data_IF_175803275850
#
_entry.id   IF_175803275850
#
_cell.length_a   1.000
_cell.length_b   1.000
_cell.length_c   1.000
_cell.angle_alpha   90.00
_cell.angle_beta   90.00
_cell.angle_gamma   90.00
#
_symmetry.space_group_name_H-M   'P 1'
#
loop_
_entity.id
_entity.type
_entity.pdbx_description
1 polymer ?
#
# COMPACT_ATOMS: atom_id res chain seq x y z
N UNK A 1 -39.93 -46.23 -60.91
CA UNK A 1 -39.82 -45.81 -59.65
C UNK A 1 -39.10 -44.97 -59.57
N UNK A 2 -39.40 -44.08 -58.34
CA UNK A 2 -38.47 -42.83 -58.20
C UNK A 2 -37.56 -43.37 -57.04
N UNK A 3 -36.49 -43.08 -56.91
CA UNK A 3 -35.51 -43.21 -55.87
C UNK A 3 -35.40 -41.70 -55.40
N UNK A 4 -36.11 -41.53 -53.86
CA UNK A 4 -36.13 -40.49 -52.99
C UNK A 4 -34.66 -40.36 -52.75
N UNK A 5 -34.20 -38.78 -53.01
CA UNK A 5 -33.20 -38.40 -52.53
C UNK A 5 -34.05 -37.98 -51.13
N UNK A 6 -33.48 -37.77 -49.74
CA UNK A 6 -33.89 -37.27 -48.63
C UNK A 6 -32.78 -36.00 -48.07
N UNK A 7 -33.01 -34.85 -48.97
CA UNK A 7 -31.88 -33.53 -48.57
C UNK A 7 -32.98 -32.92 -47.53
N UNK A 8 -33.09 -32.31 -46.20
CA UNK A 8 -33.76 -31.53 -45.47
C UNK A 8 -33.04 -30.38 -45.75
N UNK A 9 -33.82 -29.26 -45.71
CA UNK A 9 -33.44 -27.85 -45.95
C UNK A 9 -33.80 -27.57 -44.44
N UNK A 10 -32.63 -27.57 -44.23
CA UNK A 10 -32.23 -26.29 -42.41
C UNK A 10 -31.76 -24.75 -43.30
N UNK A 11 -32.48 -24.30 -43.87
CA UNK A 11 -32.18 -22.70 -44.37
C UNK A 11 -32.68 -21.53 -43.43
N UNK A 12 -32.62 -21.13 -42.79
CA UNK A 12 -32.75 -19.52 -42.89
C UNK A 12 -32.97 -18.97 -41.54
N UNK A 13 -32.93 -19.87 -40.59
CA UNK A 13 -33.00 -19.00 -39.10
C UNK A 13 -32.10 -18.95 -38.57
N UNK A 14 -31.06 -20.13 -38.52
CA UNK A 14 -30.21 -20.23 -37.81
C UNK A 14 -28.73 -19.65 -37.83
N UNK A 15 -28.98 -19.31 -39.48
CA UNK A 15 -27.54 -18.34 -39.52
C UNK A 15 -28.20 -16.25 -39.38
N UNK A 16 -29.09 -16.04 -39.19
CA UNK A 16 -29.66 -15.09 -38.59
C UNK A 16 -29.35 -14.49 -37.30
N UNK A 17 -29.39 -15.21 -36.65
CA UNK A 17 -29.05 -15.09 -34.88
C UNK A 17 -27.78 -15.32 -34.91
N UNK A 18 -26.92 -15.73 -35.18
CA UNK A 18 -25.38 -16.24 -35.04
C UNK A 18 -24.84 -14.89 -35.75
N UNK A 19 -25.42 -14.22 -36.79
CA UNK A 19 -24.93 -12.73 -36.79
C UNK A 19 -24.95 -11.63 -36.37
N UNK A 20 -26.23 -11.83 -35.83
CA UNK A 20 -26.45 -10.47 -34.58
C UNK A 20 -25.75 -10.44 -33.10
N UNK A 21 -25.72 -11.70 -32.68
CA UNK A 21 -24.86 -11.91 -31.53
C UNK A 21 -23.49 -12.08 -31.33
N UNK A 22 -22.79 -11.72 -32.90
CA UNK A 22 -21.37 -11.35 -32.93
C UNK A 22 -20.96 -10.20 -33.38
N UNK A 23 -21.96 -9.27 -33.84
CA UNK A 23 -22.14 -7.70 -34.30
C UNK A 23 -22.75 -7.12 -32.81
N UNK A 24 -22.90 -7.70 -31.98
CA UNK A 24 -22.60 -6.98 -30.54
C UNK A 24 -21.96 -7.05 -29.43
N UNK A 25 -21.20 -8.53 -29.66
CA UNK A 25 -19.76 -8.64 -28.74
C UNK A 25 -18.71 -8.26 -29.34
N UNK A 26 -18.37 -7.51 -30.31
CA UNK A 26 -17.49 -6.59 -30.88
C UNK A 26 -17.49 -5.43 -30.26
N UNK A 27 -18.05 -4.66 -30.38
CA UNK A 27 -18.15 -3.19 -30.00
C UNK A 27 -18.25 -3.02 -28.23
N UNK A 28 -18.88 -4.03 -27.81
CA UNK A 28 -18.63 -4.67 -26.10
C UNK A 28 -16.82 -4.66 -25.60
N UNK A 29 -16.15 -5.04 -26.50
CA UNK A 29 -14.96 -5.44 -26.24
C UNK A 29 -14.01 -4.57 -26.81
N UNK A 30 -14.34 -3.65 -27.42
CA UNK A 30 -13.09 -2.48 -27.90
C UNK A 30 -13.77 -1.27 -26.81
N UNK A 31 -15.06 -1.71 -26.41
CA UNK A 31 -14.88 -0.15 -24.88
C UNK A 31 -14.50 -0.93 -23.69
N UNK A 32 -13.96 -2.43 -23.90
CA UNK A 32 -13.51 -2.68 -22.64
C UNK A 32 -11.79 -2.66 -22.95
N UNK A 33 -11.39 -2.20 -24.05
CA UNK A 33 -10.05 -1.41 -23.81
C UNK A 33 -9.98 -0.16 -23.72
N UNK A 34 -10.85 0.92 -23.87
CA UNK A 34 -11.08 1.80 -23.42
C UNK A 34 -11.68 2.12 -21.54
N UNK A 35 -10.66 1.68 -21.03
CA UNK A 35 -11.10 1.78 -19.45
C UNK A 35 -11.35 3.07 -19.69
N UNK A 36 -13.15 3.47 -18.97
CA UNK A 36 -13.54 5.16 -18.57
C UNK A 36 -12.80 5.74 -17.82
N UNK A 37 -11.76 5.14 -17.16
CA UNK A 37 -10.85 5.92 -15.74
C UNK A 37 -10.35 7.12 -16.71
N UNK A 38 -9.37 7.33 -17.71
CA UNK A 38 -8.34 8.05 -18.41
C UNK A 38 -8.92 8.52 -19.66
N UNK A 39 -9.96 9.19 -19.77
CA UNK A 39 -10.80 10.37 -20.21
C UNK A 39 -10.61 11.29 -20.33
N UNK A 40 -9.79 12.13 -21.68
CA UNK A 40 -9.21 13.58 -21.62
C UNK A 40 -10.18 14.65 -21.17
N UNK A 41 -9.96 15.37 -20.66
CA UNK A 41 -8.60 16.10 -20.08
C UNK A 41 -7.78 15.25 -18.79
N UNK A 42 -6.42 15.25 -18.94
CA UNK A 42 -5.91 14.72 -17.91
C UNK A 42 -5.25 16.10 -17.77
N UNK A 43 -4.60 15.94 -16.46
CA UNK A 43 -3.87 17.07 -15.74
C UNK A 43 -2.52 16.81 -15.89
N UNK A 44 -1.50 17.86 -16.59
CA UNK A 44 -0.27 17.97 -16.61
C UNK A 44 0.36 18.60 -15.92
N UNK A 45 1.72 18.31 -15.27
CA UNK A 45 2.63 19.22 -14.42
C UNK A 45 3.92 19.04 -14.91
N UNK A 46 4.61 20.08 -15.41
CA UNK A 46 6.26 20.27 -16.05
C UNK A 46 6.87 20.24 -14.48
N UNK A 47 7.87 19.27 -14.02
CA UNK A 47 8.36 19.23 -12.96
C UNK A 47 10.41 19.73 -13.15
N UNK A 48 10.35 19.67 -14.43
CA UNK A 48 11.71 19.81 -14.89
C UNK A 48 12.08 21.16 -16.04
N UNK A 49 13.17 21.36 -16.41
CA UNK A 49 13.39 22.35 -17.67
C UNK A 49 12.39 22.26 -18.49
N UNK A 50 11.83 23.09 -19.24
CA UNK A 50 11.16 23.20 -20.41
C UNK A 50 11.84 21.81 -21.54
N UNK A 51 11.01 21.25 -22.38
CA UNK A 51 11.45 20.51 -23.19
C UNK A 51 12.78 19.04 -23.57
N UNK A 52 12.88 18.61 -21.51
CA UNK A 52 12.91 17.49 -21.20
C UNK A 52 12.47 16.67 -21.16
N UNK A 53 11.00 16.86 -20.79
CA UNK A 53 10.06 15.53 -20.76
C UNK A 53 10.20 15.11 -19.09
N UNK A 54 10.42 15.89 -18.28
CA UNK A 54 10.12 16.00 -16.90
C UNK A 54 8.77 16.38 -16.40
N UNK A 55 7.78 15.68 -16.67
CA UNK A 55 6.28 16.06 -16.42
C UNK A 55 5.87 14.96 -15.80
N UNK A 56 4.83 15.32 -14.46
CA UNK A 56 3.70 14.56 -14.10
C UNK A 56 2.63 14.34 -14.55
N UNK A 57 1.90 13.76 -15.41
CA UNK A 57 0.51 13.45 -15.93
C UNK A 57 -0.48 12.60 -14.79
N UNK A 58 -1.61 13.00 -14.79
CA UNK A 58 -2.35 12.61 -13.41
C UNK A 58 -3.81 12.71 -14.28
N UNK A 59 -4.81 12.02 -13.00
CA UNK A 59 -6.02 11.79 -13.56
C UNK A 59 -6.79 12.32 -12.61
N UNK A 60 -7.48 13.37 -12.96
CA UNK A 60 -8.52 14.53 -11.87
C UNK A 60 -9.57 13.73 -10.77
N UNK A 61 -10.01 13.03 -11.95
CA UNK A 61 -10.77 12.03 -11.35
C UNK A 61 -10.62 11.00 -10.53
N UNK A 62 -9.58 10.54 -10.53
CA UNK A 62 -9.10 9.75 -9.73
C UNK A 62 -8.31 10.53 -8.80
N UNK A 63 -7.56 11.07 -8.46
CA UNK A 63 -7.02 12.38 -7.74
C UNK A 63 -8.00 12.76 -6.66
N UNK A 64 -9.20 13.03 -7.33
CA UNK A 64 -10.29 13.53 -6.39
C UNK A 64 -10.83 12.09 -5.62
N UNK A 65 -10.94 11.26 -6.08
CA UNK A 65 -11.08 9.91 -4.82
C UNK A 65 -10.21 9.85 -4.01
N UNK A 66 -8.99 9.73 -4.39
CA UNK A 66 -7.84 9.19 -3.53
C UNK A 66 -8.15 10.44 -2.47
N UNK A 67 -7.86 12.04 -2.99
CA UNK A 67 -7.83 12.65 -1.67
C UNK A 67 -9.10 12.37 -1.09
N UNK A 68 -10.45 11.98 -1.49
CA UNK A 68 -11.81 11.64 -0.72
C UNK A 68 -10.77 10.75 0.31
N UNK A 69 -10.49 9.64 -0.32
CA UNK A 69 -10.19 8.43 0.39
C UNK A 69 -9.39 8.56 1.55
N UNK A 70 -8.18 9.34 1.31
CA UNK A 70 -7.00 9.62 2.27
C UNK A 70 -7.34 11.13 3.42
N UNK A 71 -8.92 10.84 3.60
CA UNK A 71 -9.67 12.46 4.30
C UNK A 71 -8.92 12.26 5.22
N UNK A 72 -8.36 12.73 6.22
CA UNK A 72 -8.42 12.53 7.66
C UNK A 72 -9.24 13.03 8.81
N UNK A 73 -9.47 11.87 9.58
CA UNK A 73 -11.01 11.89 10.68
C UNK A 73 -10.46 13.00 11.69
N UNK A 74 -11.48 13.99 12.25
CA UNK A 74 -11.23 14.81 12.99
C UNK A 74 -10.61 14.43 14.01
N UNK A 75 -9.65 15.07 14.58
CA UNK A 75 -9.38 14.46 15.97
C UNK A 75 -11.41 15.11 17.66
N UNK A 76 -11.27 13.41 17.78
CA UNK A 76 -12.02 13.19 18.85
C UNK A 76 -12.12 13.98 19.74
N UNK A 77 -11.21 14.13 20.62
CA UNK A 77 -10.68 15.02 21.63
C UNK A 77 -10.01 16.04 21.74
N UNK A 78 -10.36 17.30 22.30
CA UNK A 78 -9.87 18.85 22.39
C UNK A 78 -8.65 18.85 23.20
N UNK A 79 -7.35 19.43 22.61
CA UNK A 79 -6.15 19.21 23.20
C UNK A 79 -6.10 19.51 25.04
N UNK A 80 -5.91 18.89 25.63
CA UNK A 80 -5.58 18.99 26.75
C UNK A 80 -4.59 19.82 27.33
N UNK A 81 -4.62 20.79 28.12
CA UNK A 81 -3.63 21.63 29.00
C UNK A 81 -2.23 20.54 29.92
N UNK A 82 -1.17 20.75 29.76
CA UNK A 82 -0.13 20.16 30.46
C UNK A 82 -0.14 20.19 32.15
N UNK A 83 -1.09 20.91 32.71
CA UNK A 83 -1.71 20.78 33.80
C UNK A 83 -2.05 19.94 34.69
N UNK A 84 -1.58 19.56 36.01
CA UNK A 84 -1.96 18.38 36.98
C UNK A 84 -0.98 17.28 36.91
N UNK A 85 -0.91 16.32 37.98
CA UNK A 85 -0.14 15.31 38.22
C UNK A 85 0.50 14.36 36.45
N UNK A 86 1.73 13.91 36.62
CA UNK A 86 2.60 13.33 36.00
C UNK A 86 1.64 11.58 35.95
N UNK A 87 1.63 11.16 34.69
CA UNK A 87 0.97 9.94 34.03
C UNK A 87 1.26 8.96 35.36
N UNK A 88 2.85 9.41 35.21
CA UNK A 88 4.06 8.48 36.39
C UNK A 88 3.80 8.12 37.57
N UNK A 89 3.04 9.41 38.32
CA UNK A 89 2.11 9.30 39.63
C UNK A 89 1.23 8.40 40.02
N UNK A 90 -0.09 9.19 38.57
CA UNK A 90 -0.96 7.96 39.21
C UNK A 90 -1.38 6.47 38.52
N UNK A 91 -0.40 6.07 37.52
CA UNK A 91 -0.54 5.08 36.66
C UNK A 91 0.60 3.95 36.84
N UNK A 92 0.41 2.75 36.95
CA UNK A 92 1.69 1.75 36.73
C UNK A 92 2.17 1.35 35.62
N UNK A 93 3.22 0.58 35.84
CA UNK A 93 3.99 0.36 34.43
C UNK A 93 4.43 1.22 33.41
N UNK A 94 4.08 2.17 33.59
CA UNK A 94 4.41 3.33 32.52
C UNK A 94 6.37 3.13 31.94
N UNK A 95 6.21 3.13 30.70
CA UNK A 95 7.80 2.57 30.82
C UNK A 95 7.70 3.98 29.53
N UNK A 96 7.28 4.48 28.34
CA UNK A 96 7.39 5.14 27.22
C UNK A 96 7.15 6.53 27.22
N UNK A 97 5.91 6.62 28.11
CA UNK A 97 4.78 8.05 28.15
C UNK A 97 5.19 8.67 29.68
N UNK A 98 6.43 9.05 29.82
CA UNK A 98 6.22 9.32 31.30
C UNK A 98 6.48 10.61 31.68
N UNK A 99 6.34 11.13 30.29
CA UNK A 99 6.99 12.66 30.35
C UNK A 99 5.52 13.26 29.96
N UNK A 100 4.23 12.17 30.06
CA UNK A 100 2.76 13.46 30.08
C UNK A 100 2.12 13.25 31.16
N UNK A 101 1.46 14.57 31.33
CA UNK A 101 0.12 14.46 32.06
C UNK A 101 -0.48 13.49 32.43
N UNK A 102 -1.78 12.95 33.44
CA UNK A 102 -2.66 11.66 33.35
C UNK A 102 -3.78 12.44 32.04
N UNK A 103 -3.83 13.57 32.34
CA UNK A 103 -5.03 13.59 31.40
C UNK A 103 -4.51 13.81 29.84
N UNK A 104 -3.34 13.92 29.57
CA UNK A 104 -2.69 14.01 27.91
C UNK A 104 -2.30 12.36 27.86
N UNK A 105 -1.93 11.25 29.48
CA UNK A 105 -1.88 10.24 28.74
C UNK A 105 -3.23 9.46 28.40
N UNK A 106 -4.76 9.81 28.68
CA UNK A 106 -5.77 9.39 28.66
C UNK A 106 -6.33 10.04 27.25
N UNK A 107 -6.13 11.04 27.00
CA UNK A 107 -6.55 11.91 25.41
C UNK A 107 -5.77 10.58 24.49
N UNK A 108 -4.41 10.21 24.57
CA UNK A 108 -3.62 10.08 23.78
C UNK A 108 -4.11 8.24 23.79
N UNK A 109 -4.57 7.54 24.67
CA UNK A 109 -5.07 5.97 24.70
C UNK A 109 -6.47 6.12 24.11
N UNK A 110 -7.42 7.42 24.22
CA UNK A 110 -8.36 7.51 23.30
C UNK A 110 -8.20 7.55 21.64
N UNK A 111 -7.07 8.24 21.79
CA UNK A 111 -6.62 8.43 20.12
C UNK A 111 -6.57 7.29 19.07
N UNK A 112 -5.37 6.54 20.22
CA UNK A 112 -4.67 5.18 19.79
C UNK A 112 -5.98 3.91 19.68
N UNK A 113 -6.89 4.09 20.56
CA UNK A 113 -7.79 3.41 20.34
C UNK A 113 -8.66 3.44 18.80
N UNK A 114 -9.01 4.53 19.10
CA UNK A 114 -9.55 4.85 17.20
C UNK A 114 -8.63 4.22 16.18
N UNK A 115 -7.68 4.73 16.17
CA UNK A 115 -6.59 4.19 15.36
C UNK A 115 -5.88 3.19 14.82
N UNK A 116 -6.44 2.16 15.53
CA UNK A 116 -5.64 1.13 15.50
C UNK A 116 -6.45 -0.07 15.68
N UNK A 117 -7.49 0.11 17.22
CA UNK A 117 -8.00 -1.16 17.88
C UNK A 117 -9.25 -1.67 16.96
N UNK A 118 -10.03 -2.46 17.02
CA UNK A 118 -11.43 -2.96 16.70
C UNK A 118 -12.81 -2.34 17.17
N UNK A 119 -13.57 -2.07 16.27
CA UNK A 119 -14.35 -0.79 17.21
C UNK A 119 -14.88 -1.53 18.41
N UNK A 120 -15.35 -3.01 18.05
CA UNK A 120 -15.79 -3.72 18.83
C UNK A 120 -15.25 -4.14 20.34
N UNK A 121 -13.54 -4.32 20.09
CA UNK A 121 -13.06 -4.48 20.96
C UNK A 121 -12.74 -3.09 22.07
N UNK A 122 -12.27 -1.85 21.18
CA UNK A 122 -12.00 -0.71 22.01
C UNK A 122 -10.42 -0.90 22.95
N UNK A 123 -10.39 -0.84 24.13
CA UNK A 123 -9.45 -0.70 24.80
C UNK A 123 -8.93 -1.97 25.11
N UNK A 124 -9.64 -3.09 25.30
CA UNK A 124 -9.79 -4.86 25.21
C UNK A 124 -8.88 -4.93 24.60
N UNK A 125 -8.49 -4.33 23.37
CA UNK A 125 -7.88 -4.62 22.21
C UNK A 125 -6.36 -4.81 22.73
N UNK A 126 -5.85 -4.27 23.48
CA UNK A 126 -4.61 -3.97 24.21
C UNK A 126 -4.53 -3.86 25.68
N UNK A 127 -5.58 -4.23 26.05
CA UNK A 127 -5.71 -3.93 27.80
C UNK A 127 -6.23 -5.27 28.37
N UNK A 128 -6.03 -6.03 29.42
CA UNK A 128 -6.69 -6.90 30.32
C UNK A 128 -8.01 -6.07 31.04
N UNK A 129 -9.06 -5.80 31.10
CA UNK A 129 -10.09 -5.57 31.83
C UNK A 129 -10.29 -5.17 33.30
N UNK A 130 -9.29 -6.44 33.59
CA UNK A 130 -9.40 -6.75 35.32
C UNK A 130 -7.71 -6.41 35.71
N UNK A 131 -6.82 -5.39 34.88
CA UNK A 131 -5.89 -5.03 35.37
C UNK A 131 -5.07 -4.48 34.38
N UNK A 132 -5.08 -2.89 34.08
CA UNK A 132 -4.57 -2.20 32.70
C UNK A 132 -3.26 -2.12 32.94
N UNK A 133 -2.42 -2.44 34.14
CA UNK A 133 -1.00 -2.38 34.19
C UNK A 133 -0.40 -3.61 33.51
N UNK A 134 -1.02 -4.37 32.85
CA UNK A 134 -0.28 -5.81 32.42
C UNK A 134 -0.21 -6.02 31.60
N UNK A 135 0.90 -6.60 31.32
CA UNK A 135 1.71 -6.85 29.95
C UNK A 135 1.48 -8.14 29.01
N UNK A 136 0.70 -9.18 29.80
CA UNK A 136 0.48 -10.32 29.38
C UNK A 136 -0.33 -10.33 28.17
N UNK A 137 -1.10 -9.34 27.55
CA UNK A 137 -1.69 -9.49 26.48
C UNK A 137 -0.24 -8.80 25.42
N UNK A 138 -0.41 -9.49 24.52
CA UNK A 138 0.65 -9.07 23.61
C UNK A 138 0.65 -7.70 22.52
N UNK A 139 -0.67 -7.68 22.37
CA UNK A 139 -0.98 -6.15 21.87
C UNK A 139 -0.65 -5.27 22.21
N UNK A 140 -0.53 -5.06 23.57
CA UNK A 140 0.11 -4.13 24.67
C UNK A 140 1.77 -4.17 24.41
N UNK A 141 2.67 -5.16 23.97
CA UNK A 141 3.90 -5.07 23.69
C UNK A 141 3.97 -5.13 22.68
N UNK A 142 3.37 -5.06 21.63
CA UNK A 142 3.32 -3.95 20.78
C UNK A 142 3.46 -2.84 20.64
N UNK A 143 2.16 -2.56 20.74
CA UNK A 143 1.69 -1.13 20.89
C UNK A 143 2.71 -0.10 21.59
N UNK A 144 3.42 -0.43 22.88
CA UNK A 144 4.57 0.07 23.64
C UNK A 144 5.72 0.33 22.55
N UNK A 145 6.20 -0.95 21.34
CA UNK A 145 7.16 -0.70 20.04
C UNK A 145 6.86 0.64 19.29
N UNK A 146 5.57 0.17 18.99
CA UNK A 146 4.97 1.46 18.08
C UNK A 146 4.95 2.74 18.36
N UNK A 147 4.44 3.17 19.92
CA UNK A 147 4.83 4.05 20.57
C UNK A 147 6.26 4.99 20.65
N UNK A 148 7.44 3.58 20.91
CA UNK A 148 8.20 3.98 21.09
C UNK A 148 8.81 4.75 18.97
N UNK A 149 8.86 3.46 18.26
CA UNK A 149 8.78 3.74 16.60
C UNK A 149 8.50 5.04 16.69
N UNK A 150 7.24 5.56 16.66
CA UNK A 150 6.38 6.61 16.07
C UNK A 150 7.60 8.16 17.03
N UNK A 151 7.56 8.13 18.24
CA UNK A 151 8.32 9.05 18.59
C UNK A 151 9.87 9.08 17.93
N UNK A 152 10.60 7.96 17.48
CA UNK A 152 11.64 7.86 17.04
C UNK A 152 11.57 8.87 15.19
N UNK A 153 11.02 8.19 14.61
CA UNK A 153 10.10 8.85 13.44
C UNK A 153 10.48 9.93 13.43
N UNK A 154 9.48 10.56 14.24
CA UNK A 154 8.97 12.37 14.68
C UNK A 154 9.94 12.92 15.01
N UNK A 155 11.23 12.48 15.71
CA UNK A 155 12.09 13.24 16.42
C UNK A 155 13.58 12.97 15.51
N UNK A 156 13.84 11.79 14.93
CA UNK A 156 15.02 11.65 14.57
C UNK A 156 15.19 12.11 12.72
N UNK A 157 14.19 11.64 12.17
CA UNK A 157 13.97 11.72 10.87
C UNK A 157 13.01 12.51 10.36
N UNK A 158 13.43 13.97 10.88
CA UNK A 158 12.71 15.32 10.44
C UNK A 158 13.13 15.30 8.43
N UNK A 159 13.92 14.82 8.21
CA UNK A 159 14.09 15.16 6.93
C UNK A 159 13.44 14.23 5.71
N UNK A 160 12.56 13.34 6.50
CA UNK A 160 12.06 12.85 5.54
C UNK A 160 10.51 13.06 5.75
N UNK A 161 10.10 13.23 7.55
CA UNK A 161 8.59 13.30 7.88
C UNK A 161 8.53 14.97 8.04
N UNK A 162 9.30 15.59 7.60
CA UNK A 162 9.31 17.49 8.31
C UNK A 162 8.45 17.33 8.95
N UNK A 163 7.92 18.67 9.45
CA UNK A 163 6.91 19.06 10.30
C UNK A 163 5.65 18.36 10.56
N UNK A 164 5.49 17.28 9.04
CA UNK A 164 3.94 17.00 9.30
C UNK A 164 3.84 15.51 10.40
N UNK A 165 5.40 14.72 10.33
CA UNK A 165 5.70 13.49 11.27
C UNK A 165 4.48 12.38 10.85
N UNK A 166 4.49 11.40 11.17
CA UNK A 166 3.45 10.19 11.86
C UNK A 166 2.59 9.90 12.62
N UNK A 167 1.57 9.58 12.52
CA UNK A 167 0.68 9.43 13.77
C UNK A 167 0.42 7.52 13.58
N UNK A 168 -0.45 7.08 14.32
CA UNK A 168 -1.05 5.66 14.39
C UNK A 168 -1.80 5.42 12.97
N UNK A 169 -2.69 6.40 13.01
CA UNK A 169 -3.26 6.33 11.86
C UNK A 169 -2.76 6.71 10.53
N UNK A 170 -1.24 6.71 10.13
CA UNK A 170 -0.81 7.16 9.02
C UNK A 170 -0.46 5.11 8.29
N UNK A 171 -0.48 4.60 9.03
CA UNK A 171 -0.19 2.85 8.67
C UNK A 171 -1.53 2.36 8.89
N UNK A 172 -2.45 2.56 10.18
CA UNK A 172 -3.35 1.47 10.79
C UNK A 172 -4.67 2.25 9.67
N UNK A 173 -5.01 3.30 9.73
CA UNK A 173 -6.29 3.59 8.99
C UNK A 173 -7.42 2.72 10.14
N UNK A 174 -7.75 2.76 10.82
CA UNK A 174 -8.56 2.22 12.26
C UNK A 174 -8.55 0.74 11.61
N UNK A 175 -7.58 0.25 11.62
CA UNK A 175 -7.46 -0.86 11.71
C UNK A 175 -6.21 -2.04 12.76
N UNK A 176 -6.55 -2.92 13.04
CA UNK A 176 -5.13 -3.37 14.16
C UNK A 176 -4.57 -4.30 13.03
N UNK A 177 -4.65 -4.56 11.87
CA UNK A 177 -3.44 -4.88 11.07
C UNK A 177 -2.94 -4.04 9.74
N UNK A 178 -2.48 -3.35 9.66
CA UNK A 178 -2.32 -2.21 8.47
C UNK A 178 -2.26 -3.05 6.81
N UNK A 179 -2.99 -2.60 5.63
CA UNK A 179 -3.44 -2.83 4.95
C UNK A 179 -2.65 -3.01 3.90
N UNK A 180 -1.35 -2.04 3.97
CA UNK A 180 -0.08 -1.62 3.09
C UNK A 180 0.90 -2.58 3.91
N UNK A 181 0.99 -4.16 4.04
CA UNK A 181 2.15 -4.66 4.21
C UNK A 181 2.56 -5.22 3.31
N UNK A 182 4.19 -6.15 3.86
CA UNK A 182 4.27 -6.66 2.41
C UNK A 182 5.58 -7.62 3.79
N UNK A 183 5.94 -9.16 2.52
CA UNK A 183 6.47 -10.12 3.27
C UNK A 183 7.26 -11.06 2.90
N UNK A 184 8.45 -11.51 2.53
CA UNK A 184 9.57 -11.32 1.99
C UNK A 184 8.73 -12.85 0.89
N UNK A 185 9.46 -12.70 0.14
CA UNK A 185 8.43 -13.72 -0.70
C UNK A 185 9.74 -15.01 -0.74
N UNK A 186 8.38 -15.93 -1.36
CA UNK A 186 9.27 -17.55 -1.33
C UNK A 186 10.23 -17.63 -2.19
N UNK A 187 11.13 -18.16 -2.07
CA UNK A 187 12.16 -18.80 -2.91
C UNK A 187 12.00 -19.09 -4.02
N UNK A 188 12.86 -18.72 -5.05
CA UNK A 188 12.69 -18.98 -6.13
C UNK A 188 12.78 -20.13 -6.51
N UNK A 189 11.56 -21.13 -7.98
CA UNK A 189 11.61 -22.01 -7.89
C UNK A 189 12.19 -23.02 -8.00
N UNK A 190 13.13 -23.87 -7.88
CA UNK A 190 13.87 -24.97 -8.37
C UNK A 190 13.26 -25.96 -8.76
N UNK A 191 12.88 -26.17 -10.19
CA UNK A 191 12.56 -27.24 -11.10
C UNK A 191 13.39 -27.45 -11.82
N UNK A 192 13.41 -29.27 -11.92
CA UNK A 192 14.16 -29.66 -12.98
C UNK A 192 14.05 -29.18 -14.50
N UNK A 193 13.53 -27.98 -14.28
CA UNK A 193 13.03 -26.97 -15.63
C UNK A 193 14.03 -25.90 -15.61
N UNK A 194 14.45 -25.45 -14.81
CA UNK A 194 14.92 -24.34 -14.74
C UNK A 194 15.37 -23.70 -13.52
N UNK A 195 15.85 -22.39 -13.12
CA UNK A 195 15.89 -21.42 -12.11
C UNK A 195 15.30 -20.00 -12.52
N UNK A 196 14.59 -20.04 -12.17
CA UNK A 196 13.61 -18.44 -12.56
C UNK A 196 14.06 -16.94 -12.08
N UNK A 197 14.83 -16.92 -10.83
CA UNK A 197 15.84 -16.15 -10.30
C UNK A 197 15.41 -15.27 -9.56
N UNK A 198 13.86 -15.44 -9.17
CA UNK A 198 12.79 -14.91 -8.40
C UNK A 198 12.33 -13.76 -9.27
N UNK A 199 12.53 -13.54 -10.27
CA UNK A 199 11.89 -12.80 -11.14
C UNK A 199 10.90 -12.91 -12.43
N UNK A 200 10.65 -12.44 -13.60
CA UNK A 200 9.54 -12.79 -14.27
C UNK A 200 8.68 -13.19 -14.16
N UNK A 201 7.81 -13.23 -12.95
CA UNK A 201 6.26 -13.31 -12.29
C UNK A 201 5.38 -11.77 -12.22
N UNK A 202 4.42 -11.69 -12.46
CA UNK A 202 3.62 -10.91 -12.51
C UNK A 202 2.70 -11.03 -11.04
N UNK A 203 3.92 -9.85 -10.34
CA UNK A 203 3.08 -9.26 -8.97
C UNK A 203 2.62 -8.10 -8.63
N UNK A 204 1.75 -7.48 -8.42
CA UNK A 204 1.31 -5.76 -7.52
C UNK A 204 2.76 -5.22 -7.18
N UNK A 205 3.01 -5.78 -6.41
CA UNK A 205 4.11 -4.95 -5.62
C UNK A 205 5.32 -4.38 -6.92
N UNK A 206 5.61 -4.81 -7.89
CA UNK A 206 6.38 -4.09 -9.00
C UNK A 206 5.20 -3.51 -10.28
N UNK A 207 4.15 -3.45 -9.71
CA UNK A 207 3.02 -2.88 -10.60
C UNK A 207 2.97 -3.85 -11.95
N UNK A 208 3.11 -5.09 -11.92
CA UNK A 208 2.87 -6.16 -12.87
C UNK A 208 3.89 -6.24 -13.81
N UNK A 209 5.00 -5.84 -13.65
CA UNK A 209 6.12 -5.80 -14.35
C UNK A 209 6.78 -7.24 -14.29
N UNK A 210 7.92 -7.66 -15.18
CA UNK A 210 8.65 -9.10 -15.31
C UNK A 210 9.83 -8.64 -14.63
N UNK A 211 10.17 -7.73 -13.20
CA UNK A 211 11.20 -7.48 -12.55
C UNK A 211 11.11 -8.30 -11.56
N UNK A 212 12.40 -8.55 -10.72
CA UNK A 212 12.23 -9.31 -9.31
C UNK A 212 11.54 -9.01 -8.63
N UNK A 213 10.35 -10.17 -8.23
CA UNK A 213 9.02 -10.28 -7.60
C UNK A 213 9.39 -9.65 -6.46
N UNK A 214 10.53 -9.19 -5.18
CA UNK A 214 10.64 -9.01 -4.18
C UNK A 214 11.98 -7.93 -4.19
N UNK A 215 11.79 -6.87 -4.27
CA UNK A 215 12.79 -5.72 -4.08
C UNK A 215 12.75 -5.38 -2.60
N UNK A 216 11.74 -5.32 -1.99
CA UNK A 216 11.71 -4.94 -0.73
C UNK A 216 12.79 -6.13 0.42
N UNK A 217 12.41 -7.12 0.24
CA UNK A 217 13.80 -7.52 0.96
C UNK A 217 15.40 -7.28 1.06
N UNK A 218 15.82 -6.68 -0.33
CA UNK A 218 16.83 -6.24 -0.80
C UNK A 218 17.39 -4.86 -0.07
N UNK A 219 16.51 -4.26 -0.25
CA UNK A 219 16.65 -2.83 -0.24
C UNK A 219 15.76 -2.04 0.84
N UNK A 220 14.73 -2.84 1.64
CA UNK A 220 14.09 -1.95 3.03
C UNK A 220 14.60 -3.50 3.60
N UNK A 221 14.02 -4.02 3.81
CA UNK A 221 14.90 -4.81 5.28
C UNK A 221 16.65 -5.14 4.85
N UNK A 222 16.93 -5.42 4.12
CA UNK A 222 18.62 -5.22 3.60
C UNK A 222 18.91 -3.86 3.27
N UNK A 223 20.24 -3.57 3.52
CA UNK A 223 21.27 -2.20 2.94
C UNK A 223 21.84 -2.58 1.87
N UNK A 224 21.24 -3.53 0.66
CA UNK A 224 21.90 -3.46 -0.33
C UNK A 224 22.17 -2.12 -1.37
N UNK A 225 23.13 -2.25 -1.92
CA UNK A 225 23.48 -0.83 -2.54
C UNK A 225 22.22 -0.75 -4.03
N UNK A 226 21.82 0.26 -3.93
CA UNK A 226 20.93 1.35 -4.92
C UNK A 226 21.36 1.36 -6.05
N UNK A 227 23.08 2.02 -5.56
CA UNK A 227 23.77 2.68 -7.03
C UNK A 227 24.55 1.31 -7.80
N UNK A 228 23.86 1.59 -9.38
CA UNK A 228 24.54 0.97 -10.14
C UNK A 228 25.35 1.59 -11.61
N UNK A 229 24.97 3.12 -11.11
CA UNK A 229 25.47 3.78 -12.26
C UNK A 229 27.10 4.22 -12.23
N UNK A 230 27.70 3.89 -13.23
CA UNK A 230 29.54 4.00 -13.29
C UNK A 230 29.54 5.54 -12.98
N UNK A 231 30.59 5.91 -12.25
CA UNK A 231 31.14 7.66 -12.28
C UNK A 231 31.57 7.88 -13.41
N UNK A 232 32.41 6.82 -13.83
CA UNK A 232 33.32 7.35 -15.36
C UNK A 232 32.67 6.80 -16.60
N UNK A 233 32.95 6.93 -17.90
CA UNK A 233 32.29 6.70 -18.68
C UNK A 233 33.49 5.19 -19.18
N UNK A 234 34.40 5.22 -18.45
CA UNK A 234 35.04 3.88 -18.70
C UNK A 234 34.42 2.69 -18.41
N UNK A 235 34.47 1.19 -19.02
CA UNK A 235 33.82 0.30 -18.80
C UNK A 235 34.66 0.58 -17.41
N UNK A 236 34.06 -0.07 -15.86
CA UNK A 236 34.17 -0.89 -14.87
C UNK A 236 33.96 -2.19 -14.64
N UNK A 237 34.48 -3.23 -13.95
CA UNK A 237 33.96 -4.46 -14.05
C UNK A 237 32.44 -4.69 -13.32
N UNK A 238 31.63 -5.08 -14.03
CA UNK A 238 29.78 -5.06 -14.06
C UNK A 238 29.47 -5.85 -12.77
N UNK A 239 28.89 -4.88 -12.26
CA UNK A 239 27.93 -5.62 -10.91
C UNK A 239 26.64 -5.93 -11.66
N UNK A 240 25.89 -7.45 -11.65
CA UNK A 240 24.47 -7.69 -12.22
C UNK A 240 24.06 -7.40 -11.31
N UNK A 241 23.14 -5.79 -11.04
CA UNK A 241 21.99 -5.40 -10.11
C UNK A 241 21.11 -4.93 -11.02
N UNK A 242 21.19 -4.66 -12.11
CA UNK A 242 20.25 -3.95 -12.90
C UNK A 242 18.53 -3.79 -13.27
N UNK A 243 18.47 -4.94 -12.61
CA UNK A 243 16.99 -5.33 -13.09
C UNK A 243 16.26 -5.37 -11.73
N UNK A 244 17.08 -5.12 -10.65
CA UNK A 244 16.49 -5.07 -9.26
C UNK A 244 16.06 -3.26 -9.21
N UNK A 245 16.71 -2.77 -10.16
CA UNK A 245 16.31 -1.31 -9.68
C UNK A 245 15.62 -0.28 -10.67
N UNK A 246 14.66 -1.28 -11.44
CA UNK A 246 14.16 -0.41 -12.28
C UNK A 246 13.10 -0.09 -12.12
N UNK A 247 12.47 1.41 -12.17
CA UNK A 247 11.01 2.23 -11.78
C UNK A 247 10.05 1.14 -12.89
N UNK A 248 9.24 1.11 -12.75
CA UNK A 248 8.31 0.63 -14.12
C UNK A 248 7.76 1.82 -14.41
N UNK A 249 7.99 2.26 -16.03
CA UNK A 249 7.14 3.39 -16.80
C UNK A 249 5.84 3.33 -16.18
N UNK A 250 5.40 3.61 -15.54
CA UNK A 250 4.08 3.59 -16.25
C UNK A 250 4.10 5.13 -16.80
#
# INVERSE_FOLDING_TARGET
>A
MSFKDKRNPVSGRWARTTGLITMLILPLGLAACNDPVDVPPLDSQQIGYRGTGMEQVSNPGLDALLVKLNEVPPPIYDPVPADGPMATEIYQNIQVLGDLTADQFDRLMAHITEWVAPPEQGCNYCHNPENLADDSVYTKVVARSMISMTRQINSDWGDHVVQTGVTCYSCHRGAPVPANIWFAAPPPTTKMVGWDGGQNHPVEAINYSSLPVDPFSAYLLNDEAIRIAAPKLCPVPMMRQSSRLKKPML
#
